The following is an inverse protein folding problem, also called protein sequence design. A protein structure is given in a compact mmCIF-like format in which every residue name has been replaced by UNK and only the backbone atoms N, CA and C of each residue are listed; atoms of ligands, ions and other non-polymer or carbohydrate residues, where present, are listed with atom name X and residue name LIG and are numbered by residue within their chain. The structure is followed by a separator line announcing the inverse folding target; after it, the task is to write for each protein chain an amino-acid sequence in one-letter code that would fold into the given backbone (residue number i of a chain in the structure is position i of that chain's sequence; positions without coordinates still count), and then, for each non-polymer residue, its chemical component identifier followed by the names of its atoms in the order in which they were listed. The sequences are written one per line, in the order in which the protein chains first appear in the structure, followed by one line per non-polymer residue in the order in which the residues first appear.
data_IF_800464824210
#
_entry.id   IF_800464824210
#
_cell.length_a   1.000
_cell.length_b   1.000
_cell.length_c   1.000
_cell.angle_alpha   90.00
_cell.angle_beta   90.00
_cell.angle_gamma   90.00
#
_symmetry.space_group_name_H-M   'P 1'
#
loop_
_entity.id
_entity.type
_entity.pdbx_description
1 polymer ?
#
# COMPACT_ATOMS: atom_id res chain seq x y z
N UNK A 1 -8.65 -18.21 10.55
CA UNK A 1 -8.14 -19.07 8.85
C UNK A 1 -9.22 -19.73 8.21
N UNK A 2 -10.68 -19.83 8.53
CA UNK A 2 -11.31 -21.16 7.92
C UNK A 2 -11.76 -20.66 6.53
N UNK A 3 -11.91 -19.04 6.02
CA UNK A 3 -11.71 -19.03 4.87
C UNK A 3 -10.46 -19.41 4.05
N UNK A 4 -9.57 -19.10 4.12
CA UNK A 4 -8.27 -19.62 3.28
C UNK A 4 -8.48 -21.35 2.82
N UNK A 5 -8.76 -21.99 3.82
CA UNK A 5 -8.93 -23.83 3.86
C UNK A 5 -10.16 -24.08 3.19
N UNK A 6 -11.25 -23.22 3.59
CA UNK A 6 -12.24 -23.60 2.51
C UNK A 6 -12.37 -23.07 1.32
N UNK A 7 -11.45 -21.93 0.90
CA UNK A 7 -11.39 -21.56 -0.78
C UNK A 7 -10.37 -22.75 -1.20
N UNK A 8 -9.06 -23.15 -0.78
CA UNK A 8 -8.46 -23.89 -1.21
C UNK A 8 -9.15 -25.41 -1.22
N UNK A 9 -9.88 -25.73 -0.20
CA UNK A 9 -10.71 -26.92 -0.75
C UNK A 9 -11.87 -27.10 -2.12
N UNK A 10 -12.12 -26.34 -2.00
CA UNK A 10 -13.03 -25.68 -3.26
C UNK A 10 -12.76 -25.49 -4.41
N UNK A 11 -11.95 -24.68 -4.40
CA UNK A 11 -11.02 -24.82 -5.58
C UNK A 11 -10.00 -24.71 -6.34
N UNK A 12 -8.85 -25.71 -4.89
CA UNK A 12 -7.57 -25.90 -5.24
C UNK A 12 -6.68 -24.87 -5.39
N UNK A 13 -6.80 -23.32 -5.14
CA UNK A 13 -6.08 -22.29 -5.58
C UNK A 13 -6.10 -21.67 -4.25
N UNK A 14 -4.67 -21.62 -4.20
CA UNK A 14 -3.83 -20.64 -2.82
C UNK A 14 -4.31 -19.22 -2.85
N UNK A 15 -4.39 -18.71 -1.42
CA UNK A 15 -5.33 -17.20 -1.98
C UNK A 15 -4.34 -16.63 -0.48
N UNK A 16 -4.04 -15.40 -0.92
CA UNK A 16 -3.43 -14.18 0.65
C UNK A 16 -4.08 -13.18 0.76
N UNK A 17 -4.35 -12.86 2.22
CA UNK A 17 -5.47 -12.03 2.20
C UNK A 17 -4.78 -10.73 3.26
N UNK A 18 -5.03 -9.77 2.90
CA UNK A 18 -4.45 -8.30 3.15
C UNK A 18 -5.88 -7.74 4.12
N UNK A 19 -5.19 -7.28 6.08
CA UNK A 19 -6.30 -6.56 6.69
C UNK A 19 -5.85 -5.88 7.21
N UNK A 20 -6.24 -4.87 7.11
CA UNK A 20 -6.24 -3.34 7.45
C UNK A 20 -7.49 -2.54 7.79
N UNK A 21 -7.58 -1.18 8.41
CA UNK A 21 -8.79 -0.46 8.97
C UNK A 21 -9.17 0.29 8.13
N UNK A 22 -8.44 -0.11 6.48
CA UNK A 22 -9.34 0.99 5.72
C UNK A 22 -9.05 -0.05 4.10
N UNK A 23 -9.80 0.14 3.17
CA UNK A 23 -9.49 -0.66 1.90
C UNK A 23 -8.14 -0.32 1.67
N UNK A 24 -7.79 1.16 1.59
CA UNK A 24 -6.30 1.13 1.23
C UNK A 24 -5.16 0.36 1.97
N UNK A 25 -5.29 0.43 2.83
CA UNK A 25 -4.62 0.19 3.67
C UNK A 25 -4.41 -1.94 3.62
N UNK A 26 -5.69 -2.69 3.45
CA UNK A 26 -5.84 -3.58 3.64
C UNK A 26 -5.03 -3.99 2.18
N UNK A 27 -5.79 -3.39 1.00
CA UNK A 27 -4.59 -4.01 -0.55
C UNK A 27 -2.81 -3.51 -0.25
N UNK A 28 -2.62 -2.45 0.36
CA UNK A 28 -1.30 -2.33 0.71
C UNK A 28 -0.82 -3.31 1.55
N UNK A 29 -1.40 -3.63 2.56
CA UNK A 29 -0.93 -5.07 3.51
C UNK A 29 -0.88 -6.32 2.64
N UNK A 30 -1.24 -6.69 1.69
CA UNK A 30 -2.11 -7.71 0.75
C UNK A 30 -0.83 -7.80 -0.31
N UNK A 31 -0.62 -6.89 -0.93
CA UNK A 31 0.50 -6.51 -1.98
C UNK A 31 1.58 -6.54 -1.20
N UNK A 32 2.27 -5.67 -0.01
CA UNK A 32 3.57 -5.79 0.47
C UNK A 32 4.12 -6.73 1.02
N UNK A 33 3.22 -7.49 2.28
CA UNK A 33 3.66 -8.40 2.93
C UNK A 33 2.68 -9.52 3.21
N UNK A 34 1.28 -10.00 2.59
CA UNK A 34 0.81 -10.79 2.72
C UNK A 34 1.04 -12.17 1.47
N UNK A 35 1.48 -11.42 0.63
CA UNK A 35 1.62 -12.23 -0.66
C UNK A 35 3.63 -12.61 -0.65
N UNK A 36 4.28 -12.40 0.58
CA UNK A 36 5.61 -12.70 1.07
C UNK A 36 5.56 -13.53 2.17
N UNK A 37 4.72 -13.29 3.36
CA UNK A 37 4.59 -14.04 3.99
C UNK A 37 4.04 -15.48 3.72
N UNK A 38 4.59 -16.58 4.98
CA UNK A 38 4.75 -18.27 4.42
C UNK A 38 2.91 -18.65 4.38
N UNK A 39 2.49 -17.58 5.38
CA UNK A 39 0.84 -17.69 5.70
C UNK A 39 0.31 -17.26 5.06
N UNK A 40 0.45 -16.48 4.03
CA UNK A 40 -0.23 -15.69 3.04
C UNK A 40 -0.91 -14.40 3.58
N UNK A 41 -0.87 -14.13 4.91
CA UNK A 41 -1.83 -13.06 5.68
C UNK A 41 -0.74 -11.89 5.96
N UNK A 42 -1.21 -11.24 5.71
CA UNK A 42 -0.95 -9.84 6.66
C UNK A 42 -1.88 -8.95 7.04
N UNK A 43 -1.74 -8.28 8.57
CA UNK A 43 -2.34 -7.60 9.27
C UNK A 43 -2.11 -6.26 9.76
N UNK A 44 -2.74 -4.89 9.42
CA UNK A 44 -1.96 -4.11 9.32
C UNK A 44 -2.96 -2.86 9.91
N UNK A 45 -2.21 -2.19 11.31
CA UNK A 45 -2.82 -1.63 12.47
C UNK A 45 -2.37 0.26 11.63
N UNK A 46 -2.84 0.92 12.67
CA UNK A 46 -2.68 2.41 12.01
C UNK A 46 -1.31 2.99 12.63
N UNK A 47 -0.93 2.16 13.69
CA UNK A 47 0.66 2.05 14.57
C UNK A 47 1.68 1.57 13.42
N UNK A 48 1.38 0.74 12.59
CA UNK A 48 2.38 0.26 11.33
C UNK A 48 2.69 0.77 10.02
N UNK A 49 1.84 2.01 10.24
CA UNK A 49 1.74 3.01 8.56
C UNK A 49 3.68 3.62 8.76
N UNK A 50 4.02 4.12 9.77
CA UNK A 50 5.09 5.09 9.60
C UNK A 50 6.12 3.84 9.16
N UNK A 51 5.94 2.64 9.74
CA UNK A 51 7.04 1.75 9.69
C UNK A 51 7.17 0.90 8.44
N UNK A 52 5.88 0.78 8.04
CA UNK A 52 5.81 0.12 6.91
C UNK A 52 5.41 0.74 5.57
N UNK A 53 4.25 1.73 5.73
CA UNK A 53 4.04 2.55 4.14
C UNK A 53 4.63 3.16 4.14
N UNK A 54 4.85 4.30 5.14
CA UNK A 54 6.23 5.41 4.62
C UNK A 54 7.28 4.80 4.34
N UNK A 55 7.82 3.90 4.45
CA UNK A 55 9.14 2.78 4.32
C UNK A 55 8.89 2.58 2.76
N UNK A 56 7.91 2.18 1.97
CA UNK A 56 7.55 2.09 0.84
C UNK A 56 8.55 2.40 -0.18
N UNK A 57 9.77 1.79 -0.71
CA UNK A 57 10.27 2.14 -1.71
C UNK A 57 10.67 1.35 -2.52
N UNK A 58 11.43 1.28 -3.82
CA UNK A 58 11.21 2.55 -4.85
C UNK A 58 9.42 2.51 -4.74
N UNK A 59 8.71 4.05 -5.10
CA UNK A 59 7.89 4.24 -5.20
C UNK A 59 6.51 3.56 -5.84
N UNK A 60 7.16 3.18 -7.33
CA UNK A 60 5.89 2.55 -7.99
C UNK A 60 6.00 1.19 -7.40
N UNK A 61 6.21 0.68 -6.27
CA UNK A 61 5.67 -0.80 -5.42
C UNK A 61 4.25 -0.15 -4.95
N UNK A 62 4.10 1.16 -5.14
CA UNK A 62 2.79 1.55 -4.91
C UNK A 62 1.94 1.39 -6.16
N UNK A 63 0.85 0.11 -6.19
CA UNK A 63 0.03 0.06 -7.06
C UNK A 63 -0.41 1.15 -8.32
N UNK A 64 -0.42 2.44 -7.38
CA UNK A 64 -0.94 4.05 -8.14
C UNK A 64 0.37 4.62 -8.75
N UNK A 65 1.60 4.04 -8.30
CA UNK A 65 2.61 4.83 -9.41
C UNK A 65 2.86 4.32 -10.24
N UNK A 66 2.93 4.86 -11.41
CA UNK A 66 3.74 4.28 -12.53
C UNK A 66 5.58 4.57 -12.37
N UNK A 67 6.25 4.12 -13.12
CA UNK A 67 7.34 4.27 -12.94
C UNK A 67 8.16 6.01 -13.81
N UNK A 68 6.63 6.46 -14.35
CA UNK A 68 7.18 7.68 -14.81
C UNK A 68 6.78 8.56 -13.89
N UNK A 69 6.12 8.33 -12.95
CA UNK A 69 5.20 9.18 -12.17
C UNK A 69 6.45 8.90 -10.94
N UNK A 70 6.75 8.33 -10.33
CA UNK A 70 8.18 7.90 -9.81
C UNK A 70 9.19 8.70 -9.98
N UNK A 71 9.30 8.40 -11.38
CA UNK A 71 10.62 9.57 -11.97
C UNK A 71 10.66 11.21 -11.83
N UNK A 72 9.31 11.24 -11.74
CA UNK A 72 8.59 12.83 -11.74
C UNK A 72 9.25 12.97 -10.51
N UNK A 73 8.83 12.03 -8.70
CA UNK A 73 8.65 12.40 -8.30
C UNK A 73 9.73 12.71 -7.19
N UNK A 74 10.94 11.79 -7.59
CA UNK A 74 12.35 11.35 -7.17
C UNK A 74 12.69 12.98 -8.46
N UNK A 75 12.64 13.41 -9.16
CA UNK A 75 12.98 14.45 -9.75
C UNK A 75 12.85 15.88 -8.70
N UNK A 76 11.26 15.72 -7.72
CA UNK A 76 11.02 16.59 -6.82
C UNK A 76 11.52 16.23 -5.15
N UNK A 77 12.54 15.53 -5.26
CA UNK A 77 13.15 14.57 -3.96
C UNK A 77 12.21 14.42 -3.31
N UNK A 78 11.22 13.44 -4.15
CA UNK A 78 10.59 12.64 -3.26
C UNK A 78 10.68 11.84 -3.64
N UNK A 79 11.06 10.37 -2.47
CA UNK A 79 11.86 8.99 -2.40
C UNK A 79 11.02 7.90 -2.11
N UNK A 80 9.64 8.03 -1.22
CA UNK A 80 9.06 7.51 -0.42
C UNK A 80 7.91 7.89 -0.16
N UNK A 81 6.63 6.89 0.24
CA UNK A 81 5.11 7.08 0.37
C UNK A 81 4.88 8.51 1.34
N UNK A 82 6.02 8.37 2.27
CA UNK A 82 6.34 9.41 3.54
C UNK A 82 6.65 10.10 3.30
N UNK A 83 7.74 10.87 2.39
CA UNK A 83 8.36 11.88 1.78
C UNK A 83 6.92 12.18 0.64
N UNK A 84 6.01 11.94 0.10
CA UNK A 84 4.76 11.59 -0.17
C UNK A 84 3.41 12.49 0.17
N UNK A 85 3.35 11.71 2.04
CA UNK A 85 2.44 11.82 3.11
C UNK A 85 3.05 13.44 3.48
N UNK A 86 3.89 13.98 3.59
CA UNK A 86 4.60 15.20 4.28
C UNK A 86 4.64 16.36 3.10
N UNK A 87 4.72 15.72 1.40
CA UNK A 87 4.35 17.35 0.51
C UNK A 87 3.34 17.89 1.23
N UNK A 88 3.48 19.00 0.45
CA UNK A 88 2.16 20.02 0.88
C UNK A 88 0.94 19.97 -0.26
N UNK A 89 -0.11 19.54 0.49
CA UNK A 89 -1.29 19.01 -0.52
C UNK A 89 -1.69 20.21 -1.46
N UNK A 90 -1.21 21.42 -1.34
CA UNK A 90 -1.78 21.97 -2.68
C UNK A 90 -1.47 21.62 -4.10
N UNK A 91 0.16 20.38 -4.24
CA UNK A 91 0.72 19.79 -5.24
C UNK A 91 0.34 18.76 -4.63
N UNK A 92 0.37 18.04 -4.41
CA UNK A 92 -0.67 16.35 -4.17
C UNK A 92 -1.97 16.41 -4.99
N UNK A 93 -2.83 17.68 -5.00
CA UNK A 93 -4.42 17.24 -5.29
C UNK A 93 -3.84 17.46 -6.85
N UNK A 94 -2.80 18.58 -7.25
CA UNK A 94 -2.35 18.59 -8.73
C UNK A 94 -1.74 17.54 -9.28
N UNK A 95 -1.46 16.34 -8.58
CA UNK A 95 -0.49 15.39 -9.39
C UNK A 95 -1.00 14.04 -9.28
N UNK A 96 -1.29 13.73 -8.13
CA UNK A 96 -2.26 12.52 -7.36
C UNK A 96 -3.97 12.36 -7.47
N UNK A 97 -4.64 13.63 -7.64
CA UNK A 97 -6.04 13.38 -7.39
C UNK A 97 -6.80 13.36 -6.15
N UNK A 98 -7.66 12.05 -6.37
CA UNK A 98 -8.28 11.42 -4.87
C UNK A 98 -7.72 10.63 -3.72
N UNK A 99 -6.25 10.04 -4.35
CA UNK A 99 -5.56 9.44 -3.57
C UNK A 99 -4.74 10.16 -2.57
N UNK A 100 -4.14 11.38 -3.27
CA UNK A 100 -3.60 12.04 -2.67
C UNK A 100 -4.75 12.82 -1.23
N UNK A 101 -5.57 12.66 -1.17
CA UNK A 101 -6.59 13.13 -0.37
C UNK A 101 -6.66 11.94 0.89
N UNK A 102 -6.39 10.25 0.51
CA UNK A 102 -6.36 9.38 1.52
C UNK A 102 -5.42 8.93 2.35
N UNK A 103 -4.62 9.45 1.42
CA UNK A 103 -3.28 9.18 2.34
C UNK A 103 -3.10 10.09 3.13
N UNK A 104 -3.34 11.46 3.09
CA UNK A 104 -2.97 12.02 4.31
C UNK A 104 -4.19 12.39 5.32
N UNK A 105 -5.21 11.94 5.05
CA UNK A 105 -6.42 11.37 6.01
C UNK A 105 -5.89 10.09 6.38
N UNK A 106 -5.70 9.41 7.76
CA UNK A 106 -5.80 8.59 8.05
C UNK A 106 -6.92 8.30 8.49
#
# INVERSE_FOLDING_TARGET
MKFKREIYAKTRIECTIGIGPNPLMSKVALDIEAKKNHNGIAYWKYEDVPTKLWSIRPLNKFWDISYKTEEKLNRKGIHSIGDLANYPLKYLKQSFGKIGEELVRP
#
